data_IF_648968334260
#
_entry.id   IF_648968334260
#
_cell.length_a   1.000
_cell.length_b   1.000
_cell.length_c   1.000
_cell.angle_alpha   90.00
_cell.angle_beta   90.00
_cell.angle_gamma   90.00
#
_symmetry.space_group_name_H-M   'P 1'
#
loop_
_entity.id
_entity.type
_entity.pdbx_description
1 polymer ?
#
# COMPACT_ATOMS: atom_id res chain seq x y z
N UNK A 1 21.40 -6.80 -0.86
CA UNK A 1 20.27 -5.81 -0.06
C UNK A 1 20.89 -4.85 0.34
N UNK A 2 21.74 -4.38 -0.15
CA UNK A 2 22.76 -3.21 0.31
C UNK A 2 22.20 -1.91 -0.88
N UNK A 3 21.63 -2.21 -2.04
CA UNK A 3 21.59 -1.43 -3.17
C UNK A 3 19.59 -0.87 -3.01
N UNK A 4 19.15 -2.04 -2.37
CA UNK A 4 17.31 -2.25 -2.26
C UNK A 4 17.31 -1.01 -0.71
N UNK A 5 18.17 -1.32 0.01
CA UNK A 5 18.15 -0.38 1.18
C UNK A 5 18.36 0.41 0.77
N UNK A 6 19.06 1.33 -0.17
CA UNK A 6 19.70 2.57 -0.37
C UNK A 6 18.81 3.44 -0.75
N UNK A 7 17.95 2.37 -1.62
CA UNK A 7 16.77 2.99 -2.64
C UNK A 7 15.17 3.30 -1.12
N UNK A 8 15.56 2.50 -0.48
CA UNK A 8 14.07 2.35 0.20
C UNK A 8 14.26 3.21 1.18
N UNK A 9 15.30 3.32 1.72
CA UNK A 9 15.62 4.53 3.20
C UNK A 9 16.78 5.36 3.07
N UNK A 10 17.48 5.64 1.72
CA UNK A 10 18.31 7.06 1.60
C UNK A 10 17.93 7.95 0.44
N UNK A 11 16.58 7.67 -0.01
CA UNK A 11 16.73 8.18 -1.14
C UNK A 11 15.71 9.57 -0.43
N UNK A 12 16.47 11.18 -0.94
CA UNK A 12 16.04 11.91 -0.40
C UNK A 12 14.27 12.51 -1.28
N UNK A 13 13.35 12.46 0.01
CA UNK A 13 12.15 12.53 -0.71
C UNK A 13 11.88 13.43 -0.85
N UNK A 14 11.95 14.69 -1.81
CA UNK A 14 11.98 15.67 -1.55
C UNK A 14 10.44 16.49 -2.29
N UNK A 15 9.50 17.63 -2.12
CA UNK A 15 8.13 17.48 -2.37
C UNK A 15 7.79 17.25 -3.93
N UNK A 16 8.58 17.82 -4.34
CA UNK A 16 9.19 17.75 -6.33
C UNK A 16 8.70 16.40 -6.90
N UNK A 17 9.30 15.60 -5.71
CA UNK A 17 9.64 14.28 -5.97
C UNK A 17 8.23 13.26 -5.61
N UNK A 18 7.69 13.76 -4.61
CA UNK A 18 6.07 13.25 -3.70
C UNK A 18 5.51 13.52 -5.22
N UNK A 19 5.52 14.85 -5.31
CA UNK A 19 4.38 15.08 -6.13
C UNK A 19 4.42 14.48 -7.60
N UNK A 20 5.51 14.83 -8.13
CA UNK A 20 5.77 13.61 -9.38
C UNK A 20 5.65 12.38 -9.36
N UNK A 21 6.07 11.56 -8.03
CA UNK A 21 5.51 10.01 -8.36
C UNK A 21 4.00 10.27 -7.66
N UNK A 22 3.54 11.09 -7.15
CA UNK A 22 1.72 11.09 -7.01
C UNK A 22 1.10 11.11 -8.46
N UNK A 23 1.70 11.86 -9.53
CA UNK A 23 1.29 12.38 -11.10
C UNK A 23 1.50 10.90 -11.45
N UNK A 24 2.65 10.12 -11.75
CA UNK A 24 2.92 8.87 -12.49
C UNK A 24 1.87 7.66 -11.98
N UNK A 25 2.02 7.56 -10.50
CA UNK A 25 1.24 6.79 -9.71
C UNK A 25 -0.12 6.99 -10.20
N UNK A 26 -0.73 7.99 -10.20
CA UNK A 26 -2.15 7.77 -10.51
C UNK A 26 -2.39 8.02 -11.77
N UNK A 27 -1.63 8.77 -13.27
CA UNK A 27 -1.87 8.32 -14.34
C UNK A 27 -2.20 6.85 -14.59
N UNK A 28 -0.20 6.23 -14.17
CA UNK A 28 -0.02 4.52 -14.80
C UNK A 28 -1.34 3.97 -14.16
N UNK A 29 -1.64 4.13 -12.77
CA UNK A 29 -3.02 3.35 -12.73
C UNK A 29 -4.39 3.37 -13.03
N UNK A 30 -4.73 4.91 -13.21
CA UNK A 30 -5.70 5.16 -14.10
C UNK A 30 -5.66 4.54 -15.59
N UNK A 31 -4.76 4.60 -16.27
CA UNK A 31 -4.38 4.17 -17.45
C UNK A 31 -4.70 2.70 -17.86
N UNK A 32 -3.90 1.76 -16.86
CA UNK A 32 -4.15 0.40 -16.70
C UNK A 32 -5.80 0.61 -16.43
N UNK A 33 -6.39 1.08 -16.03
CA UNK A 33 -8.36 0.46 -15.67
C UNK A 33 -9.07 1.01 -16.99
N UNK A 34 -8.39 1.68 -18.25
CA UNK A 34 -9.27 1.63 -19.55
C UNK A 34 -9.10 0.75 -20.11
N UNK A 35 -8.38 -0.11 -20.63
CA UNK A 35 -8.41 -1.24 -21.84
C UNK A 35 -9.31 -2.23 -21.16
N UNK A 36 -10.12 -2.81 -21.77
CA UNK A 36 -10.67 -4.11 -21.93
C UNK A 36 -10.00 -5.42 -21.49
N UNK A 37 -9.28 -5.27 -22.43
CA UNK A 37 -8.19 -6.90 -22.24
C UNK A 37 -7.48 -7.21 -21.16
N UNK A 38 -7.78 -5.87 -20.53
CA UNK A 38 -7.04 -5.95 -18.66
C UNK A 38 -7.94 -6.18 -17.63
N UNK A 39 -9.58 -6.29 -18.37
CA UNK A 39 -9.89 -6.33 -17.11
C UNK A 39 -10.27 -7.72 -16.59
N UNK A 40 -9.90 -8.43 -16.39
CA UNK A 40 -9.37 -10.28 -16.19
C UNK A 40 -8.16 -10.25 -15.53
N UNK A 41 -7.57 -9.15 -15.64
CA UNK A 41 -5.69 -9.29 -15.43
C UNK A 41 -5.54 -8.94 -14.34
N UNK A 42 -4.18 -9.12 -13.73
CA UNK A 42 -3.80 -8.49 -12.37
C UNK A 42 -3.48 -7.57 -12.30
N UNK A 43 -3.25 -6.87 -13.61
CA UNK A 43 -2.64 -5.43 -13.37
C UNK A 43 -3.52 -4.04 -13.52
N UNK A 44 -4.82 -4.47 -13.57
CA UNK A 44 -6.01 -3.68 -12.92
C UNK A 44 -5.61 -3.73 -11.36
N UNK A 45 -5.73 -4.87 -10.36
CA UNK A 45 -5.02 -4.54 -8.88
C UNK A 45 -5.21 -3.34 -8.48
N UNK A 46 -3.86 -2.83 -8.75
CA UNK A 46 -3.39 -1.39 -8.04
C UNK A 46 -4.61 -0.04 -8.38
N UNK A 47 -5.26 -0.34 -8.90
CA UNK A 47 -6.56 0.42 -9.08
C UNK A 47 -7.86 -0.05 -7.94
N UNK A 48 -7.93 -1.43 -7.29
CA UNK A 48 -8.86 -1.92 -7.09
C UNK A 48 -8.33 -2.59 -5.61
N UNK A 49 -6.95 -2.65 -5.04
CA UNK A 49 -6.65 -3.42 -4.10
C UNK A 49 -5.35 -2.41 -3.15
N UNK A 50 -5.21 -2.64 -2.12
CA UNK A 50 -4.45 -1.35 -1.57
C UNK A 50 -3.04 -2.03 -1.42
N UNK A 51 -2.44 -3.16 -1.39
CA UNK A 51 -1.09 -3.41 -1.40
C UNK A 51 -0.23 -2.56 -2.62
N UNK A 52 -0.39 -2.43 -3.26
CA UNK A 52 0.77 -1.15 -4.07
C UNK A 52 0.60 -0.07 -3.55
N UNK A 53 -0.35 0.49 -3.00
CA UNK A 53 -0.93 1.79 -1.87
C UNK A 53 0.13 1.71 -0.83
N UNK A 54 0.18 0.83 -0.58
CA UNK A 54 0.93 0.52 0.96
C UNK A 54 2.26 0.67 0.52
N UNK A 55 2.83 -0.04 -0.84
CA UNK A 55 4.36 0.00 -0.92
C UNK A 55 4.16 1.19 -1.09
N UNK A 56 4.04 1.97 -2.23
CA UNK A 56 4.22 3.45 -2.12
C UNK A 56 4.10 4.45 -1.15
N UNK A 57 3.04 4.21 -0.14
CA UNK A 57 2.96 4.88 1.07
C UNK A 57 4.57 4.83 2.07
N UNK A 58 4.84 3.23 2.13
CA UNK A 58 5.83 3.08 2.63
C UNK A 58 7.10 3.54 2.54
N UNK A 59 7.35 3.43 0.85
CA UNK A 59 8.61 4.49 0.51
C UNK A 59 8.31 5.54 0.64
N UNK A 60 7.65 6.33 0.42
CA UNK A 60 7.54 7.78 1.41
C UNK A 60 8.06 8.19 2.48
N UNK A 61 6.92 7.08 3.81
CA UNK A 61 7.52 7.40 4.62
C UNK A 61 8.81 7.11 5.19
N UNK A 62 9.69 5.80 4.33
CA UNK A 62 10.80 5.29 5.09
C UNK A 62 11.81 6.55 4.37
N UNK A 63 11.19 6.80 3.69
CA UNK A 63 12.35 8.48 3.04
C UNK A 63 12.23 9.56 3.65
N UNK A 64 11.71 9.51 4.94
CA UNK A 64 11.13 11.11 5.37
C UNK A 64 11.87 11.04 6.52
N UNK A 65 12.53 12.23 6.93
CA UNK A 65 13.41 12.59 8.04
C UNK A 65 12.62 12.69 9.40
N UNK A 66 11.10 13.14 9.38
CA UNK A 66 10.08 13.43 10.58
C UNK A 66 9.14 12.97 10.60
N UNK A 67 8.67 12.52 11.34
CA UNK A 67 7.03 11.76 11.50
C UNK A 67 5.97 12.50 10.83
N UNK A 68 6.02 13.89 11.74
CA UNK A 68 4.82 14.76 10.74
C UNK A 68 5.27 15.09 9.30
N UNK A 69 6.73 15.07 8.64
CA UNK A 69 6.68 15.45 7.36
C UNK A 69 6.54 14.38 6.33
N UNK A 70 6.36 12.83 7.18
CA UNK A 70 6.18 11.43 6.65
C UNK A 70 4.51 11.45 6.37
N UNK A 71 3.97 12.09 7.64
CA UNK A 71 2.59 12.14 7.71
C UNK A 71 2.02 12.99 6.51
N UNK A 72 2.33 14.00 6.43
CA UNK A 72 1.62 15.06 5.06
C UNK A 72 2.02 14.60 3.86
N UNK A 73 3.59 14.52 3.56
CA UNK A 73 3.84 13.76 2.35
C UNK A 73 3.37 12.67 1.81
N UNK A 74 2.86 11.40 2.52
CA UNK A 74 1.78 10.59 2.29
C UNK A 74 0.54 11.02 2.15
N UNK A 75 -0.24 12.11 3.14
CA UNK A 75 -1.33 12.35 2.57
C UNK A 75 -1.23 13.09 1.43
N UNK A 76 -0.44 13.96 0.70
CA UNK A 76 -0.52 14.79 -0.20
C UNK A 76 -0.17 13.76 -1.30
N UNK A 77 0.58 12.84 -1.21
CA UNK A 77 0.27 11.44 -2.27
C UNK A 77 -0.98 11.36 -2.73
N UNK A 78 -1.73 11.03 -1.64
CA UNK A 78 -2.44 10.12 -1.76
C UNK A 78 -4.23 11.00 -2.43
N UNK A 79 -3.72 12.04 -2.26
CA UNK A 79 -4.31 13.47 -2.42
C UNK A 79 -4.38 13.83 -3.59
N UNK A 80 -3.49 13.71 -4.05
CA UNK A 80 -3.10 13.68 -6.01
C UNK A 80 -3.19 12.43 -6.74
N UNK A 81 -2.94 11.69 -6.57
CA UNK A 81 -3.33 10.36 -7.25
C UNK A 81 -4.83 9.33 -7.06
N UNK A 82 -4.85 9.67 -5.95
CA UNK A 82 -6.37 8.91 -6.02
C UNK A 82 -7.36 9.57 -6.73
N UNK A 83 -7.92 11.05 -6.85
CA UNK A 83 -8.48 11.88 -8.18
C UNK A 83 -8.32 11.59 -8.97
N UNK A 84 -6.97 11.64 -9.93
CA UNK A 84 -6.12 11.51 -10.49
C UNK A 84 -6.54 9.95 -11.61
N UNK A 85 -6.33 9.09 -10.50
CA UNK A 85 -6.93 7.68 -11.26
C UNK A 85 -8.30 8.07 -11.91
N UNK A 86 -9.28 8.32 -11.44
CA UNK A 86 -10.47 8.49 -12.08
C UNK A 86 -10.58 9.55 -13.18
N UNK A 87 -9.82 10.90 -13.29
CA UNK A 87 -9.43 12.22 -14.22
C UNK A 87 -9.24 11.42 -15.58
N UNK A 88 -8.10 10.61 -15.07
CA UNK A 88 -7.61 9.77 -16.51
C UNK A 88 -8.51 8.97 -17.30
N UNK A 89 -9.62 8.00 -16.59
CA UNK A 89 -10.75 7.41 -16.90
C UNK A 89 -11.89 7.86 -17.46
N UNK A 90 -12.05 9.10 -17.41
CA UNK A 90 -13.63 10.00 -17.58
C UNK A 90 -13.52 10.13 -18.74
N UNK A 91 -12.56 10.52 -19.70
CA UNK A 91 -13.14 10.41 -21.21
C UNK A 91 -13.24 9.11 -22.02
N UNK A 92 -12.88 7.62 -21.09
CA UNK A 92 -13.18 6.76 -21.73
C UNK A 92 -14.35 5.59 -20.91
N UNK A 93 -14.44 5.88 -19.72
CA UNK A 93 -15.45 5.00 -19.31
C UNK A 93 -17.15 5.88 -19.59
N UNK A 94 -18.36 4.97 -19.59
CA UNK A 94 -19.34 5.10 -20.22
C UNK A 94 -19.95 6.02 -18.61
N UNK A 95 -19.56 6.03 -17.21
CA UNK A 95 -19.77 6.39 -16.78
C UNK A 95 -19.39 8.14 -16.45
N UNK A 96 -18.53 8.24 -17.36
CA UNK A 96 -17.81 9.44 -17.25
C UNK A 96 -17.77 10.38 -16.07
N UNK A 97 -18.30 11.62 -15.50
CA UNK A 97 -18.00 12.55 -14.35
C UNK A 97 -18.46 11.07 -12.96
N UNK A 98 -19.57 10.50 -13.26
CA UNK A 98 -20.59 9.63 -12.20
C UNK A 98 -18.97 8.72 -11.79
N UNK A 99 -17.64 8.04 -12.68
CA UNK A 99 -16.68 7.71 -11.37
C UNK A 99 -16.41 8.31 -10.32
N UNK A 100 -16.49 9.67 -10.31
CA UNK A 100 -16.38 10.12 -9.13
C UNK A 100 -17.63 10.05 -7.51
N UNK A 101 -18.25 9.15 -7.58
CA UNK A 101 -19.24 8.33 -7.53
C UNK A 101 -18.36 7.55 -6.01
N UNK A 102 -17.41 7.16 -6.87
CA UNK A 102 -16.47 6.22 -5.89
C UNK A 102 -15.69 6.67 -5.00
N UNK A 103 -15.01 7.98 -5.34
CA UNK A 103 -14.09 8.83 -4.59
C UNK A 103 -14.30 9.30 -2.98
N UNK A 104 -15.50 9.23 -2.69
CA UNK A 104 -15.86 9.90 -1.26
C UNK A 104 -14.96 8.61 0.08
N UNK A 105 -15.37 7.15 -0.98
CA UNK A 105 -14.32 6.27 0.06
C UNK A 105 -12.93 6.10 0.12
N UNK A 106 -12.32 6.65 -1.11
CA UNK A 106 -10.78 6.27 -0.79
C UNK A 106 -10.55 7.85 -0.50
N UNK A 107 -11.33 9.34 -0.70
CA UNK A 107 -11.50 10.46 0.21
C UNK A 107 -11.30 9.90 1.94
N UNK A 108 -12.17 9.58 1.89
CA UNK A 108 -11.60 9.20 3.74
C UNK A 108 -10.52 8.35 3.84
N UNK A 109 -10.19 7.68 3.37
CA UNK A 109 -8.76 7.06 3.43
C UNK A 109 -7.93 7.35 3.27
N UNK A 110 -7.84 8.77 2.07
CA UNK A 110 -6.98 9.14 2.07
C UNK A 110 -6.52 10.12 3.81
N UNK A 111 -7.55 10.86 4.22
CA UNK A 111 -7.67 11.72 5.69
C UNK A 111 -6.46 10.90 6.60
N UNK A 112 -7.19 9.23 5.90
CA UNK A 112 -6.19 8.21 7.47
C UNK A 112 -4.63 7.73 7.03
N UNK A 113 -4.58 8.54 6.08
CA UNK A 113 -2.80 8.55 5.47
C UNK A 113 -2.09 9.28 6.10
N UNK A 114 -2.58 10.35 6.85
CA UNK A 114 -1.97 11.22 7.68
C UNK A 114 -1.47 10.75 9.11
N UNK A 115 -2.34 10.39 9.74
CA UNK A 115 -2.21 9.77 11.37
C UNK A 115 -1.40 8.40 10.62
N UNK A 116 -1.25 7.81 9.68
CA UNK A 116 -1.04 6.44 9.24
C UNK A 116 0.20 6.85 9.66
N UNK A 117 0.74 7.50 8.08
CA UNK A 117 1.97 8.11 8.15
C UNK A 117 2.67 8.16 9.32
N UNK A 118 2.44 9.30 10.09
CA UNK A 118 2.99 9.69 11.48
C UNK A 118 3.39 8.25 12.58
N UNK A 119 2.35 7.36 12.33
CA UNK A 119 2.82 5.88 12.65
C UNK A 119 3.59 5.12 12.34
N UNK A 120 3.31 4.73 10.49
CA UNK A 120 4.00 4.41 10.38
C UNK A 120 5.73 4.56 10.24
N UNK A 121 6.07 5.56 10.26
CA UNK A 121 7.52 6.36 10.32
C UNK A 121 8.36 5.77 11.48
N UNK A 122 7.72 5.29 12.59
CA UNK A 122 8.39 4.88 13.62
C UNK A 122 8.82 3.64 13.57
N UNK A 123 8.40 2.76 12.49
CA UNK A 123 8.28 1.35 12.34
C UNK A 123 9.64 1.22 11.88
N UNK A 124 10.98 2.23 11.22
CA UNK A 124 12.11 2.23 11.01
C UNK A 124 12.79 2.69 12.02
N UNK A 125 12.60 3.14 12.93
CA UNK A 125 13.55 2.92 14.48
C UNK A 125 13.92 1.27 14.85
N UNK A 126 13.65 0.66 13.88
CA UNK A 126 14.17 -0.99 14.39
C UNK A 126 14.14 -1.46 15.74
N UNK A 127 13.02 -0.74 16.86
CA UNK A 127 12.93 -1.06 18.01
C UNK A 127 11.32 -2.12 18.47
N UNK A 128 11.21 -2.34 19.67
CA UNK A 128 9.48 -3.11 19.71
C UNK A 128 8.76 -2.47 19.25
N UNK A 129 8.61 -1.36 19.31
CA UNK A 129 7.47 -0.40 18.57
C UNK A 129 7.30 -1.04 16.95
N UNK A 130 8.78 -1.02 16.42
CA UNK A 130 8.62 -1.06 15.10
C UNK A 130 7.84 -2.76 14.61
N UNK A 131 8.01 -3.30 15.49
CA UNK A 131 7.59 -5.07 15.63
C UNK A 131 6.44 -4.74 16.07
N UNK A 132 5.98 -4.16 16.70
CA UNK A 132 4.31 -4.09 17.11
C UNK A 132 3.41 -3.33 15.36
N UNK A 133 3.88 -2.02 15.04
CA UNK A 133 3.55 -1.86 13.94
C UNK A 133 3.57 -2.49 12.87
N UNK A 134 4.27 -3.26 12.93
CA UNK A 134 4.77 -4.30 11.46
C UNK A 134 3.50 -5.10 11.63
N UNK A 135 3.85 -5.80 12.86
CA UNK A 135 2.62 -6.91 13.15
C UNK A 135 1.24 -6.28 12.77
N UNK A 136 0.72 -5.58 13.15
CA UNK A 136 -0.62 -4.99 12.98
C UNK A 136 -0.51 -4.62 11.59
N UNK A 137 0.03 -3.77 10.68
CA UNK A 137 0.33 -3.57 8.92
C UNK A 137 -0.06 -4.86 8.73
N UNK A 138 0.60 -5.73 8.80
CA UNK A 138 1.08 -7.15 8.25
C UNK A 138 -0.66 -7.90 8.63
N UNK A 139 -0.67 -8.18 9.61
CA UNK A 139 -2.17 -8.83 10.13
C UNK A 139 -3.25 -7.86 9.29
N UNK A 140 -3.26 -6.22 9.09
CA UNK A 140 -4.00 -6.22 8.05
C UNK A 140 -4.19 -6.23 6.93
N UNK A 141 -3.11 -6.20 6.18
CA UNK A 141 -2.90 -6.26 4.91
C UNK A 141 -2.81 -8.37 4.57
N UNK A 142 -3.20 -9.27 5.69
CA UNK A 142 -3.52 -10.37 5.32
C UNK A 142 -5.04 -10.57 5.44
N UNK A 143 -5.54 -10.02 6.21
CA UNK A 143 -6.90 -10.34 6.25
C UNK A 143 -7.89 -10.66 4.58
N UNK A 144 -7.28 -9.21 3.39
CA UNK A 144 -7.77 -10.19 2.81
C UNK A 144 -7.88 -10.75 1.71
N UNK A 145 -6.70 -11.57 2.31
CA UNK A 145 -5.57 -12.49 1.51
C UNK A 145 -6.26 -14.38 1.19
N UNK A 146 -7.20 -14.46 2.33
CA UNK A 146 -8.25 -15.93 1.87
C UNK A 146 -8.93 -15.48 0.94
N UNK A 147 -9.69 -14.46 1.07
CA UNK A 147 -11.18 -13.94 0.54
C UNK A 147 -10.19 -13.91 -1.63
N UNK A 148 -9.00 -13.33 -1.45
CA UNK A 148 -8.43 -12.81 -2.75
C UNK A 148 -7.75 -14.15 -3.41
N UNK A 149 -7.15 -15.10 -2.74
CA UNK A 149 -6.83 -16.91 -3.28
C UNK A 149 -8.19 -17.16 -3.59
N UNK A 150 -9.19 -17.49 -3.21
CA UNK A 150 -10.57 -17.85 -3.74
C UNK A 150 -11.05 -17.41 -4.93
N UNK A 151 -10.89 -16.15 -4.68
CA UNK A 151 -11.31 -15.30 -6.12
C UNK A 151 -10.34 -15.55 -7.24
N UNK A 152 -9.08 -15.82 -6.82
CA UNK A 152 -7.94 -15.95 -8.17
C UNK A 152 -8.13 -17.54 -8.59
N UNK A 153 -8.88 -18.27 -7.70
CA UNK A 153 -9.44 -19.56 -8.33
C UNK A 153 -10.73 -19.93 -9.07
N UNK A 154 -11.38 -18.58 -8.72
CA UNK A 154 -12.23 -18.90 -9.47
C UNK A 154 -12.57 -17.88 -10.90
N UNK A 155 -11.60 -16.47 -10.95
CA UNK A 155 -11.05 -15.72 -11.75
C UNK A 155 -9.54 -15.79 -12.33
N UNK A 156 -9.22 -16.76 -12.40
CA UNK A 156 -7.78 -16.37 -12.40
C UNK A 156 -7.19 -16.06 -14.32
N UNK A 157 -6.03 -15.13 -14.09
CA UNK A 157 -5.54 -14.65 -13.50
C UNK A 157 -5.20 -13.08 -12.73
N UNK A 158 -6.27 -13.04 -12.39
CA UNK A 158 -7.18 -11.48 -12.09
C UNK A 158 -6.81 -11.08 -10.51
N UNK A 159 -6.31 -12.28 -9.80
CA UNK A 159 -5.85 -11.42 -8.18
C UNK A 159 -4.27 -12.82 -8.15
N UNK A 160 -4.05 -12.59 -8.99
CA UNK A 160 -2.57 -13.33 -9.09
C UNK A 160 -1.66 -12.68 -8.10
N UNK A 161 -1.65 -11.10 -8.93
CA UNK A 161 -0.17 -10.40 -8.29
C UNK A 161 -0.51 -9.62 -6.83
N UNK A 162 -1.82 -10.04 -6.42
CA UNK A 162 -2.10 -9.30 -5.23
C UNK A 162 -1.94 -10.32 -4.45
N UNK A 163 -1.91 -11.56 -4.57
CA UNK A 163 -1.65 -12.28 -3.54
C UNK A 163 -0.59 -13.26 -3.19
N UNK A 164 0.51 -12.82 -4.34
CA UNK A 164 1.56 -12.73 -4.43
C UNK A 164 2.71 -11.44 -4.18
N UNK A 165 2.38 -10.65 -3.94
CA UNK A 165 2.82 -9.38 -3.51
C UNK A 165 2.45 -9.01 -1.82
N UNK A 166 1.22 -9.01 -1.37
CA UNK A 166 1.09 -9.19 0.34
C UNK A 166 1.97 -9.73 0.67
N UNK A 167 2.14 -10.92 0.57
CA UNK A 167 2.83 -11.72 1.65
C UNK A 167 4.77 -11.42 1.24
N UNK A 168 5.05 -11.44 -0.23
CA UNK A 168 6.34 -10.30 -0.58
C UNK A 168 6.41 -9.56 -0.20
N UNK A 169 5.76 -8.44 -0.05
CA UNK A 169 5.69 -7.11 0.95
C UNK A 169 6.07 -7.12 2.18
N UNK A 170 5.12 -8.01 2.93
CA UNK A 170 5.18 -7.94 4.13
C UNK A 170 6.31 -8.83 4.86
N UNK A 171 7.25 -9.90 4.39
CA UNK A 171 8.58 -9.93 4.23
C UNK A 171 9.64 -9.57 4.29
N UNK A 172 9.60 -8.39 3.20
CA UNK A 172 10.14 -7.60 2.71
C UNK A 172 10.81 -6.56 3.64
N UNK A 173 9.14 -5.86 4.10
CA UNK A 173 9.51 -4.43 4.79
C UNK A 173 9.89 -5.26 6.31
N UNK A 174 9.61 -5.98 7.09
CA UNK A 174 10.09 -6.78 8.20
C UNK A 174 11.62 -7.21 7.80
N UNK A 175 12.15 -7.76 6.77
CA UNK A 175 13.64 -8.24 6.82
C UNK A 175 14.36 -6.65 6.60
N UNK A 176 13.66 -5.70 5.66
CA UNK A 176 14.58 -4.50 5.61
C UNK A 176 14.23 -3.58 6.82
N UNK A 177 13.36 -3.50 7.72
CA UNK A 177 13.44 -2.84 8.67
C UNK A 177 13.87 -3.38 9.96
N UNK A 178 13.86 -5.10 10.48
CA UNK A 178 13.77 -5.06 11.66
C UNK A 178 15.61 -5.81 11.18
N UNK A 179 16.36 -5.79 12.33
CA UNK A 179 17.43 -6.17 11.92
C UNK A 179 17.75 -7.47 13.09
N UNK A 180 17.41 -7.67 13.75
CA UNK A 180 17.32 -8.54 14.60
C UNK A 180 16.69 -10.11 14.40
N UNK A 181 16.92 -11.13 14.36
CA UNK A 181 16.44 -12.52 13.94
C UNK A 181 15.08 -12.66 15.08
N UNK A 182 15.32 -12.18 16.57
CA UNK A 182 14.61 -12.58 17.30
C UNK A 182 12.83 -11.22 17.33
N UNK A 183 13.44 -10.01 16.42
CA UNK A 183 12.60 -8.93 16.39
C UNK A 183 11.57 -8.98 15.01
N UNK A 184 12.51 -10.20 14.23
CA UNK A 184 11.56 -10.82 13.15
C UNK A 184 10.36 -11.73 12.80
N UNK A 185 10.71 -13.09 13.97
CA UNK A 185 10.17 -13.75 14.25
C UNK A 185 9.28 -13.35 15.26
N UNK A 186 9.14 -12.36 16.13
CA UNK A 186 8.38 -11.90 16.61
C UNK A 186 7.27 -11.09 16.36
N UNK A 187 7.73 -10.30 15.31
CA UNK A 187 6.75 -9.74 14.20
C UNK A 187 5.94 -10.90 13.42
N UNK A 188 6.14 -11.94 12.88
CA UNK A 188 5.35 -12.33 12.11
C UNK A 188 4.24 -12.99 12.81
N UNK A 189 4.90 -13.63 14.16
CA UNK A 189 3.93 -14.65 15.35
C UNK A 189 3.19 -13.80 15.75
N UNK A 190 3.18 -12.17 15.97
CA UNK A 190 2.62 -11.18 16.96
C UNK A 190 1.17 -11.13 15.41
N UNK A 191 1.64 -10.99 13.82
CA UNK A 191 1.08 -10.60 12.94
C UNK A 191 0.36 -12.00 12.80
N UNK A 192 0.66 -13.38 12.96
CA UNK A 192 -0.45 -14.42 12.68
C UNK A 192 -1.41 -14.64 14.04
N UNK A 193 -1.07 -14.48 15.28
CA UNK A 193 -1.97 -14.12 16.35
C UNK A 193 -3.30 -13.64 16.62
N UNK A 194 -2.84 -12.31 15.57
CA UNK A 194 -4.09 -10.87 15.85
C UNK A 194 -4.54 -11.37 14.24
N UNK A 195 -4.37 -12.31 13.40
CA UNK A 195 -4.64 -13.12 12.57
C UNK A 195 -5.87 -13.69 12.72
N UNK A 196 -5.50 -14.34 13.68
CA UNK A 196 -6.10 -15.89 14.64
C UNK A 196 -7.33 -14.96 15.27
N UNK A 197 -7.07 -14.39 15.82
CA UNK A 197 -7.78 -13.10 17.13
C UNK A 197 -9.04 -12.79 16.10
N UNK A 198 -8.41 -12.27 15.04
CA UNK A 198 -9.35 -11.42 14.24
C UNK A 198 -10.56 -12.51 13.32
N UNK A 199 -9.96 -13.51 13.04
CA UNK A 199 -10.42 -14.34 11.99
C UNK A 199 -11.69 -15.05 13.19
N UNK A 200 -10.90 -15.18 14.64
CA UNK A 200 -12.16 -15.92 16.22
C UNK A 200 -13.61 -15.28 16.20
N UNK A 201 -12.99 -13.73 15.71
CA UNK A 201 -14.34 -12.53 16.36
C UNK A 201 -15.03 -12.27 14.92
N UNK A 202 -14.70 -12.50 13.77
CA UNK A 202 -15.59 -12.40 12.28
C UNK A 202 -16.02 -13.47 12.31
#
# INVERSE_FOLDING_TARGET
MNRLRKIFLETDMTWRRVILFALVCGVVVGALMIPEFLDRTSFQQPGITFEFWVAAALYIILNCDKPLEAGVKTFVFFLISQPLIYLVQVPFSWMHWGLFSYYPRWGLLTLLTFPGGILAWYAKKGNWWSVLLLSMANAAAFLPLPSLALWMIDSFPRYLLAVLFIPAEAVFFIFLLLKKREMRLAALLIALLLLLLIAFFL
#
